data_IF_448943551654
#
_entry.id   IF_448943551654
#
_cell.length_a   1.000
_cell.length_b   1.000
_cell.length_c   1.000
_cell.angle_alpha   90.00
_cell.angle_beta   90.00
_cell.angle_gamma   90.00
#
_symmetry.space_group_name_H-M   'P 1'
#
loop_
_entity.id
_entity.type
_entity.pdbx_description
1 polymer ?
#
# COMPACT_ATOMS: atom_id res chain seq x y z
N UNK A 1 -5.69 -15.97 -18.13
CA UNK A 1 -6.70 -14.46 -17.22
C UNK A 1 -4.76 -14.28 -16.69
N UNK A 2 -4.31 -13.35 -16.47
CA UNK A 2 -3.66 -12.28 -15.91
C UNK A 2 -3.73 -12.92 -14.52
N UNK A 3 -2.09 -13.14 -13.95
CA UNK A 3 -2.08 -13.96 -12.56
C UNK A 3 -1.46 -12.23 -11.63
N UNK A 4 -2.35 -12.04 -10.58
CA UNK A 4 -1.99 -10.43 -9.76
C UNK A 4 -0.87 -10.88 -8.77
N UNK A 5 -0.08 -10.55 -8.74
CA UNK A 5 1.53 -10.79 -7.78
C UNK A 5 1.44 -9.79 -6.59
N UNK A 6 1.67 -8.22 -6.89
CA UNK A 6 0.88 -7.66 -6.11
C UNK A 6 -0.13 -6.72 -6.07
N UNK A 7 -0.98 -6.37 -5.28
CA UNK A 7 -1.81 -5.49 -5.06
C UNK A 7 -2.04 -4.03 -4.18
N UNK A 8 -2.09 -3.15 -4.68
CA UNK A 8 -2.21 -1.88 -3.62
C UNK A 8 -4.00 -1.34 -3.26
N UNK A 9 -4.19 -1.12 -2.36
CA UNK A 9 -5.42 -0.71 -1.81
C UNK A 9 -5.57 0.41 -1.08
N UNK A 10 -6.25 1.51 -1.12
CA UNK A 10 -6.78 2.71 -0.93
C UNK A 10 -8.02 3.17 -0.72
N UNK A 11 -8.57 3.89 -0.11
CA UNK A 11 -9.73 4.97 0.15
C UNK A 11 -9.30 6.28 -0.32
N UNK A 12 -10.23 6.17 -1.91
CA UNK A 12 -10.12 7.98 -2.10
C UNK A 12 -10.74 8.85 -1.92
N UNK A 13 -10.69 9.88 -0.99
CA UNK A 13 -12.35 10.76 -0.94
C UNK A 13 -12.55 11.90 -1.67
N UNK A 14 -13.49 12.30 -2.47
CA UNK A 14 -13.96 13.49 -3.40
C UNK A 14 -15.08 14.06 -2.83
N UNK A 15 -14.75 15.41 -2.82
CA UNK A 15 -16.05 16.37 -2.73
C UNK A 15 -17.12 16.17 -3.75
N UNK A 16 -18.31 15.76 -3.70
CA UNK A 16 -19.62 16.00 -4.64
C UNK A 16 -20.03 17.58 -4.51
N UNK A 17 -20.81 17.53 -5.56
CA UNK A 17 -21.41 19.40 -5.73
C UNK A 17 -22.52 19.45 -4.97
N UNK A 18 -23.42 18.32 -4.71
CA UNK A 18 -24.89 18.12 -4.58
C UNK A 18 -24.78 17.81 -2.97
N UNK A 19 -23.78 16.59 -2.70
CA UNK A 19 -23.68 16.12 -1.73
C UNK A 19 -23.35 16.99 -0.42
N UNK A 20 -23.30 17.24 1.04
CA UNK A 20 -22.55 17.59 2.13
C UNK A 20 -21.62 16.32 2.05
N UNK A 21 -21.54 15.15 2.05
CA UNK A 21 -21.06 13.70 2.05
C UNK A 21 -20.07 13.68 0.94
N UNK A 22 -18.59 13.57 1.67
CA UNK A 22 -17.66 12.73 0.31
C UNK A 22 -18.01 11.67 -0.23
N UNK A 23 -17.67 11.22 -1.54
CA UNK A 23 -17.60 10.24 -1.84
C UNK A 23 -16.11 9.41 -1.40
N UNK A 24 -16.59 8.34 -0.44
CA UNK A 24 -15.34 7.43 -0.78
C UNK A 24 -15.19 6.38 -1.60
N UNK A 25 -14.34 6.56 -2.60
CA UNK A 25 -14.17 5.36 -3.64
C UNK A 25 -13.06 4.39 -3.02
N UNK A 26 -13.64 3.14 -3.20
CA UNK A 26 -12.31 1.66 -2.92
C UNK A 26 -11.78 1.21 -4.10
N UNK A 27 -10.29 1.69 -4.20
CA UNK A 27 -9.50 1.14 -4.90
C UNK A 27 -8.73 0.46 -4.60
N UNK A 28 -8.62 -0.83 -5.25
CA UNK A 28 -7.28 -1.64 -5.77
C UNK A 28 -6.55 -1.31 -7.31
N UNK A 29 -5.33 -1.73 -7.07
CA UNK A 29 -4.72 -1.62 -8.09
C UNK A 29 -3.83 -2.70 -8.01
N UNK A 30 -3.58 -3.57 -9.52
CA UNK A 30 -2.63 -4.53 -9.18
C UNK A 30 -1.41 -4.78 -10.06
N UNK A 31 -0.04 -5.37 -9.56
CA UNK A 31 0.88 -6.00 -10.88
C UNK A 31 0.36 -7.29 -11.10
N UNK A 32 0.34 -7.54 -12.40
CA UNK A 32 0.58 -9.43 -13.11
C UNK A 32 2.12 -9.48 -13.03
N UNK A 33 1.99 -11.07 -13.90
CA UNK A 33 2.83 -11.80 -13.57
C UNK A 33 4.38 -11.07 -15.13
N UNK A 34 3.95 -10.11 -15.47
CA UNK A 34 4.34 -9.25 -16.53
C UNK A 34 5.20 -8.47 -16.18
N UNK A 35 4.51 -7.88 -14.94
CA UNK A 35 4.78 -6.32 -14.39
C UNK A 35 4.00 -5.46 -14.73
N UNK A 36 3.19 -5.62 -15.73
CA UNK A 36 1.77 -4.80 -16.25
C UNK A 36 1.05 -4.35 -14.92
N UNK A 37 0.90 -2.57 -14.68
CA UNK A 37 -0.55 -2.14 -13.58
C UNK A 37 -1.28 -2.24 -13.98
N UNK A 38 -2.60 -2.49 -13.17
CA UNK A 38 -3.41 -2.19 -13.51
C UNK A 38 -4.94 -1.87 -12.42
N UNK A 39 -5.73 -1.05 -12.89
CA UNK A 39 -7.00 -0.97 -11.97
C UNK A 39 -7.63 -2.70 -12.28
N UNK A 40 -8.00 -2.54 -10.97
CA UNK A 40 -8.58 -4.03 -10.49
C UNK A 40 -10.34 -3.45 -10.27
N UNK A 41 -9.94 -2.69 -9.15
CA UNK A 41 -11.69 -2.42 -8.60
C UNK A 41 -11.50 -0.60 -8.32
N UNK A 42 -12.39 -0.20 -8.66
CA UNK A 42 -12.73 1.28 -8.10
C UNK A 42 -14.39 1.48 -7.71
N UNK A 43 -14.54 1.43 -7.08
CA UNK A 43 -15.77 1.12 -6.42
C UNK A 43 -16.59 1.78 -5.45
N UNK A 44 -17.84 2.49 -5.10
CA UNK A 44 -18.54 3.41 -3.93
C UNK A 44 -18.15 2.32 -2.58
N UNK A 45 -17.67 3.15 -1.74
CA UNK A 45 -17.61 2.82 -0.30
C UNK A 45 -18.60 3.74 0.28
N UNK A 46 -19.32 3.38 1.14
CA UNK A 46 -19.94 4.54 2.32
C UNK A 46 -18.59 4.64 2.94
N UNK A 47 -17.97 3.96 3.62
CA UNK A 47 -16.57 4.41 4.40
C UNK A 47 -15.77 3.01 3.82
N UNK A 48 -14.46 3.32 4.39
CA UNK A 48 -13.38 1.96 4.67
C UNK A 48 -13.64 1.71 5.50
N UNK A 49 -15.03 0.46 5.26
CA UNK A 49 -14.99 -0.39 6.50
C UNK A 49 -14.95 -1.33 6.30
N UNK A 50 -14.31 -2.83 6.84
CA UNK A 50 -14.17 -4.35 6.40
C UNK A 50 -15.59 -4.67 5.45
N UNK A 51 -16.93 -4.61 5.59
CA UNK A 51 -18.01 -4.87 4.73
C UNK A 51 -17.53 -4.18 3.63
N UNK A 52 -17.72 -3.18 3.36
CA UNK A 52 -17.36 -2.31 2.13
C UNK A 52 -15.92 -3.02 1.71
N UNK A 53 -15.04 -3.04 1.83
CA UNK A 53 -13.59 -4.17 1.13
C UNK A 53 -14.07 -5.11 0.99
N UNK A 54 -14.59 -6.66 2.01
CA UNK A 54 -14.84 -7.53 1.87
C UNK A 54 -15.75 -7.77 0.44
N UNK A 55 -17.02 -6.89 0.32
CA UNK A 55 -17.50 -6.68 -1.02
C UNK A 55 -16.88 -6.55 -2.43
N UNK A 56 -15.75 -5.80 -1.94
CA UNK A 56 -14.79 -5.56 -3.16
C UNK A 56 -13.86 -6.78 -3.46
N UNK A 57 -13.20 -6.98 -2.45
CA UNK A 57 -12.70 -8.28 -2.88
C UNK A 57 -13.00 -9.27 -2.81
N UNK A 58 -14.40 -9.79 -2.80
CA UNK A 58 -15.37 -11.04 -2.96
C UNK A 58 -15.91 -10.94 -4.57
N UNK A 59 -16.39 -9.48 -5.20
CA UNK A 59 -16.07 -9.34 -6.87
C UNK A 59 -15.36 -9.65 -7.18
N UNK A 60 -13.37 -9.37 -6.83
CA UNK A 60 -12.31 -9.95 -7.16
C UNK A 60 -12.17 -11.30 -7.28
N UNK A 61 -12.62 -12.18 -6.46
CA UNK A 61 -11.94 -13.57 -6.59
C UNK A 61 -13.33 -14.25 -7.22
N UNK A 62 -14.75 -13.66 -7.01
CA UNK A 62 -16.06 -14.11 -8.39
C UNK A 62 -15.23 -14.18 -9.59
N UNK A 63 -14.68 -13.23 -10.01
CA UNK A 63 -14.10 -12.74 -11.23
C UNK A 63 -12.97 -13.35 -11.66
N UNK A 64 -12.15 -14.36 -10.92
CA UNK A 64 -10.78 -15.12 -10.88
C UNK A 64 -9.77 -14.39 -10.50
N UNK A 65 -9.62 -13.38 -9.73
CA UNK A 65 -8.31 -13.25 -9.42
C UNK A 65 -7.98 -14.21 -8.20
N UNK A 66 -6.53 -14.83 -8.55
CA UNK A 66 -5.85 -15.83 -7.74
C UNK A 66 -5.53 -14.67 -6.13
N UNK A 67 -5.21 -15.74 -5.49
CA UNK A 67 -4.50 -15.14 -4.18
C UNK A 67 -3.39 -14.14 -4.66
N UNK A 68 -3.13 -12.77 -3.70
CA UNK A 68 -1.68 -11.91 -4.74
C UNK A 68 -0.64 -12.60 -3.27
N UNK A 69 0.66 -12.24 -3.75
CA UNK A 69 1.71 -12.65 -3.24
C UNK A 69 2.04 -11.68 -1.85
N UNK A 70 1.66 -10.08 -1.88
CA UNK A 70 1.67 -9.04 -1.21
C UNK A 70 0.64 -7.75 -1.36
N UNK A 71 -0.14 -7.58 -0.62
CA UNK A 71 -0.95 -5.99 -0.29
C UNK A 71 -0.17 -5.18 0.04
N UNK A 72 -0.39 -3.96 -0.20
CA UNK A 72 0.08 -2.58 0.19
C UNK A 72 -1.28 -2.12 0.18
N UNK A 73 -1.20 -0.84 1.55
CA UNK A 73 -2.11 0.07 2.35
C UNK A 73 -1.98 0.44 3.13
N UNK A 74 -2.81 1.17 3.85
CA UNK A 74 -2.59 2.13 5.27
C UNK A 74 -3.00 1.19 6.54
N UNK A 75 -2.56 1.58 7.25
CA UNK A 75 -2.91 0.66 8.50
C UNK A 75 -4.27 0.71 9.19
N UNK A 76 -4.91 1.68 8.73
CA UNK A 76 -6.02 2.05 9.51
C UNK A 76 -7.70 1.61 8.75
N UNK A 77 -7.36 1.32 7.71
CA UNK A 77 -8.28 0.50 7.26
C UNK A 77 -8.93 -0.85 7.20
N UNK A 78 -10.31 -0.69 7.09
CA UNK A 78 -10.90 -1.88 6.91
C UNK A 78 -10.67 -3.59 6.28
N UNK A 79 -9.60 -2.69 5.10
CA UNK A 79 -9.30 -3.85 4.33
C UNK A 79 -8.65 -4.98 4.62
N UNK A 80 -7.54 -4.71 5.80
CA UNK A 80 -6.84 -5.89 6.31
C UNK A 80 -7.55 -7.16 7.01
N UNK A 81 -8.67 -6.88 7.68
CA UNK A 81 -9.69 -7.97 8.05
C UNK A 81 -10.51 -8.49 7.09
N UNK A 82 -10.72 -7.57 6.03
CA UNK A 82 -11.40 -8.01 4.67
C UNK A 82 -10.51 -9.29 3.82
N UNK A 83 -9.21 -8.56 3.79
CA UNK A 83 -8.06 -9.30 2.97
C UNK A 83 -7.76 -10.50 4.07
N UNK A 84 -7.57 -10.54 5.14
CA UNK A 84 -7.83 -11.77 5.72
C UNK A 84 -9.00 -13.27 5.65
N UNK A 85 -10.36 -12.23 6.09
CA UNK A 85 -11.06 -13.11 5.53
C UNK A 85 -10.99 -13.83 3.61
N UNK A 86 -10.55 -13.18 2.97
CA UNK A 86 -11.23 -13.51 1.71
C UNK A 86 -9.66 -14.22 0.89
N UNK A 87 -8.45 -13.58 1.23
CA UNK A 87 -7.05 -14.12 1.00
C UNK A 87 -6.41 -13.62 2.11
N UNK A 88 -6.41 -15.13 3.09
CA UNK A 88 -5.29 -14.88 4.66
C UNK A 88 -4.34 -15.66 4.00
N UNK A 89 -3.73 -16.05 2.92
CA UNK A 89 -2.65 -16.20 2.71
C UNK A 89 -1.51 -14.75 2.24
N UNK A 90 -2.20 -13.90 1.60
CA UNK A 90 -1.75 -12.61 1.50
C UNK A 90 -0.93 -12.14 2.27
N UNK A 91 0.25 -11.88 2.16
CA UNK A 91 1.24 -10.88 3.23
C UNK A 91 1.02 -9.83 3.06
N UNK A 92 1.15 -9.12 4.06
CA UNK A 92 0.45 -7.92 4.54
C UNK A 92 1.64 -6.60 4.43
N UNK A 93 1.68 -5.42 4.24
CA UNK A 93 2.77 -4.40 3.96
C UNK A 93 1.91 -2.98 4.57
N UNK A 94 2.31 -2.62 5.63
CA UNK A 94 2.24 -1.00 5.91
C UNK A 94 2.69 -0.27 4.73
N UNK A 95 1.64 0.78 4.55
CA UNK A 95 2.54 2.24 3.80
C UNK A 95 2.92 2.67 4.50
N UNK A 96 4.80 3.38 4.33
CA UNK A 96 5.57 3.72 4.95
C UNK A 96 5.00 5.44 5.16
N UNK A 97 4.38 5.65 4.03
CA UNK A 97 4.17 7.22 3.69
C UNK A 97 2.94 7.31 4.79
N UNK A 98 1.78 6.63 4.80
CA UNK A 98 0.86 6.83 5.81
C UNK A 98 1.39 6.70 7.04
N UNK A 99 1.93 5.48 7.25
CA UNK A 99 2.55 5.36 8.81
C UNK A 99 2.95 6.64 9.66
N UNK A 100 4.71 6.97 8.48
CA UNK A 100 4.89 8.53 9.04
C UNK A 100 3.96 9.19 9.69
N UNK A 101 3.27 9.84 8.52
CA UNK A 101 2.22 10.52 8.83
C UNK A 101 1.42 10.77 9.97
N UNK A 102 1.11 9.44 10.17
CA UNK A 102 0.19 8.88 11.27
C UNK A 102 1.17 9.27 12.83
N UNK A 103 2.22 8.63 12.78
CA UNK A 103 3.37 8.98 13.75
C UNK A 103 3.70 10.71 14.34
N UNK A 104 3.77 11.30 12.74
CA UNK A 104 4.40 12.29 12.98
C UNK A 104 3.32 13.35 13.50
N UNK A 105 1.84 12.79 13.24
CA UNK A 105 0.45 13.40 14.26
C UNK A 105 0.09 13.28 15.35
N UNK A 106 1.34 12.59 15.89
CA UNK A 106 1.45 12.06 17.43
C UNK A 106 2.23 12.97 18.15
N UNK A 107 2.91 13.81 17.28
CA UNK A 107 4.41 14.61 17.88
C UNK A 107 4.38 16.07 17.81
N UNK A 108 4.20 16.92 18.30
CA UNK A 108 4.59 18.53 18.44
C UNK A 108 5.35 18.54 17.24
N UNK A 109 5.05 20.06 16.40
CA UNK A 109 6.05 20.53 15.30
C UNK A 109 6.97 20.16 15.37
N UNK A 110 7.94 20.94 16.51
CA UNK A 110 9.00 21.10 16.81
C UNK A 110 9.83 19.83 17.10
N UNK A 111 9.32 18.59 16.76
CA UNK A 111 9.93 17.38 16.57
C UNK A 111 9.68 16.64 15.61
N UNK A 112 8.70 17.34 14.79
CA UNK A 112 8.83 16.63 13.49
C UNK A 112 9.65 16.06 12.87
N UNK A 113 10.18 16.85 12.47
CA UNK A 113 11.23 17.22 11.47
C UNK A 113 12.77 15.83 11.62
N UNK A 114 13.37 15.87 13.11
CA UNK A 114 13.70 15.19 13.51
C UNK A 114 13.48 13.66 13.33
N UNK A 115 12.02 13.53 13.85
CA UNK A 115 11.40 12.37 14.22
C UNK A 115 11.30 11.95 12.39
N UNK A 116 10.76 12.52 11.81
CA UNK A 116 10.83 12.16 10.18
C UNK A 116 11.99 11.20 9.60
N UNK A 117 13.30 12.37 10.19
CA UNK A 117 14.67 11.57 9.58
C UNK A 117 14.77 10.32 10.27
N UNK A 118 14.56 10.05 11.68
CA UNK A 118 14.73 8.73 12.06
C UNK A 118 13.55 7.85 11.37
N UNK A 119 12.41 7.62 11.21
CA UNK A 119 11.55 6.98 10.75
C UNK A 119 12.33 6.43 9.42
N UNK A 120 12.94 7.62 8.17
CA UNK A 120 13.66 7.25 7.04
C UNK A 120 14.75 6.42 6.92
N UNK A 121 15.23 6.73 8.52
CA UNK A 121 16.52 5.59 8.83
C UNK A 121 15.70 4.13 8.65
N UNK A 122 14.94 4.05 9.00
CA UNK A 122 14.11 2.70 9.03
C UNK A 122 13.90 1.68 8.02
N UNK A 123 12.88 2.45 7.15
CA UNK A 123 12.88 2.08 6.04
C UNK A 123 14.00 2.09 4.40
N UNK A 124 14.81 3.03 4.95
CA UNK A 124 15.99 3.36 4.23
C UNK A 124 16.87 2.51 4.48
N UNK A 125 16.94 1.63 5.51
CA UNK A 125 18.33 0.71 5.92
C UNK A 125 18.14 -0.62 4.85
N UNK A 126 19.74 -0.61 4.36
CA UNK A 126 19.87 -1.70 3.47
C UNK A 126 19.70 -3.03 3.90
N UNK A 127 19.64 -3.39 4.82
CA UNK A 127 19.24 -4.44 5.86
C UNK A 127 18.18 -4.68 7.03
N UNK A 128 17.09 -5.47 6.96
CA UNK A 128 16.30 -5.97 7.61
C UNK A 128 16.91 -5.72 9.07
N UNK A 129 18.07 -6.32 9.36
CA UNK A 129 18.83 -6.12 10.78
C UNK A 129 18.73 -4.70 11.07
N UNK A 130 19.20 -3.49 10.53
CA UNK A 130 19.66 -2.00 10.32
C UNK A 130 18.27 -1.95 10.43
N UNK A 131 17.20 -2.20 9.94
CA UNK A 131 15.67 -1.53 10.06
C UNK A 131 15.67 -1.66 11.40
N UNK A 132 15.71 -2.43 12.21
CA UNK A 132 15.46 -3.20 13.30
C UNK A 132 15.86 -2.39 14.40
N UNK A 133 17.37 -2.64 14.40
CA UNK A 133 17.97 -1.21 15.16
C UNK A 133 17.46 0.18 14.83
N UNK A 134 17.60 0.66 13.72
CA UNK A 134 16.94 2.17 13.84
C UNK A 134 15.77 2.10 14.17
N UNK A 135 14.74 1.01 14.41
CA UNK A 135 13.15 0.63 14.93
C UNK A 135 13.18 0.81 16.36
N UNK A 136 14.17 0.38 17.12
CA UNK A 136 13.96 0.35 18.50
C UNK A 136 14.89 1.26 18.67
N UNK A 137 15.70 1.95 18.49
CA UNK A 137 16.29 3.20 18.57
C UNK A 137 15.02 4.05 18.62
N UNK A 138 14.66 4.81 17.55
CA UNK A 138 13.26 5.52 16.98
C UNK A 138 12.38 5.15 18.90
N UNK A 139 11.57 3.89 18.92
CA UNK A 139 10.79 3.94 20.56
C UNK A 139 11.96 4.00 21.36
N UNK A 140 12.81 3.79 21.82
CA UNK A 140 13.76 3.94 23.13
C UNK A 140 13.78 5.66 23.13
N UNK A 141 14.06 6.81 22.25
CA UNK A 141 14.07 7.85 21.85
C UNK A 141 12.74 8.47 22.26
N UNK A 142 12.21 7.68 21.60
CA UNK A 142 10.69 8.94 21.74
C UNK A 142 9.81 8.23 22.88
N UNK A 143 9.75 6.96 23.54
CA UNK A 143 8.88 6.46 24.27
C UNK A 143 8.56 7.66 25.91
N UNK A 144 10.03 7.64 25.87
CA UNK A 144 9.39 8.39 27.21
C UNK A 144 8.72 9.67 27.32
N UNK A 145 8.64 10.92 26.23
CA UNK A 145 8.13 12.03 26.42
C UNK A 145 6.71 11.33 25.19
N UNK A 146 6.93 10.81 24.14
CA UNK A 146 5.74 10.44 23.10
C UNK A 146 5.06 9.07 23.09
N UNK A 147 4.52 8.35 24.21
CA UNK A 147 4.36 6.81 24.18
C UNK A 147 3.22 6.73 23.05
N UNK A 148 2.33 7.69 22.72
CA UNK A 148 1.36 7.64 21.10
C UNK A 148 2.06 7.48 20.06
N UNK A 149 2.75 8.22 19.82
CA UNK A 149 3.60 7.95 18.40
C UNK A 149 4.40 6.55 18.70
N UNK A 150 4.97 6.11 19.60
CA UNK A 150 6.01 4.70 19.18
C UNK A 150 4.91 3.85 19.98
N UNK A 151 3.48 3.45 20.11
CA UNK A 151 2.80 2.58 19.94
C UNK A 151 2.24 2.66 18.39
N UNK A 152 2.07 3.72 17.84
CA UNK A 152 1.16 3.79 16.81
C UNK A 152 2.16 3.04 15.53
N UNK A 153 3.56 3.37 15.89
CA UNK A 153 4.88 2.90 14.96
C UNK A 153 5.01 1.46 15.03
N UNK A 154 5.00 1.11 16.21
CA UNK A 154 5.48 -0.68 17.16
C UNK A 154 4.10 -1.71 16.66
N UNK A 155 2.90 -1.17 16.58
CA UNK A 155 2.14 -2.26 16.46
C UNK A 155 1.80 -2.72 15.18
N UNK A 156 2.43 -2.09 14.04
CA UNK A 156 2.59 -2.70 12.68
C UNK A 156 4.13 -2.79 12.17
N UNK A 157 5.08 -3.34 13.53
CA UNK A 157 6.60 -3.53 13.10
C UNK A 157 6.48 -4.66 12.15
N UNK A 158 6.18 -5.62 11.78
CA UNK A 158 6.36 -6.98 11.20
C UNK A 158 5.98 -6.57 9.98
N UNK A 159 4.72 -5.81 9.46
CA UNK A 159 4.03 -5.47 8.44
C UNK A 159 4.46 -4.21 7.40
N UNK A 160 5.77 -3.60 8.54
CA UNK A 160 6.38 -2.27 8.09
C UNK A 160 7.31 -2.78 7.27
N UNK A 161 8.03 -3.93 7.68
CA UNK A 161 9.32 -4.71 6.97
C UNK A 161 9.33 -5.66 6.81
N UNK A 162 7.80 -5.89 6.08
CA UNK A 162 7.59 -6.94 4.91
C UNK A 162 8.80 -7.34 3.96
N UNK A 163 8.62 -5.66 3.39
CA UNK A 163 8.76 -6.07 1.97
C UNK A 163 10.36 -6.02 2.34
N UNK A 164 11.36 -6.13 3.30
CA UNK A 164 12.80 -7.01 3.00
C UNK A 164 13.01 -8.24 2.81
N UNK A 165 11.76 -9.09 2.73
CA UNK A 165 11.73 -10.06 2.43
C UNK A 165 11.20 -10.58 0.07
N UNK A 166 11.04 -9.48 -0.32
CA UNK A 166 10.75 -9.14 -1.82
C UNK A 166 12.18 -8.55 -1.91
N UNK A 167 12.69 -8.91 -3.57
CA UNK A 167 13.16 -8.36 -4.02
C UNK A 167 13.53 -7.21 -4.14
N UNK A 168 15.47 -6.25 -3.96
CA UNK A 168 15.23 -5.00 -3.87
C UNK A 168 14.60 -4.33 -4.55
N UNK A 169 14.45 -4.82 -6.30
CA UNK A 169 13.93 -3.68 -6.93
C UNK A 169 12.47 -3.45 -6.92
N UNK A 170 12.29 -3.56 -6.21
CA UNK A 170 10.26 -4.00 -6.08
C UNK A 170 10.36 -2.96 -5.15
N UNK A 171 11.40 -3.08 -3.86
CA UNK A 171 10.88 -1.86 -2.73
C UNK A 171 10.56 -0.62 -2.55
N UNK A 172 10.88 -0.04 -3.78
CA UNK A 172 10.44 1.42 -3.88
C UNK A 172 8.92 1.32 -4.30
N UNK A 173 8.51 0.54 -4.78
CA UNK A 173 7.17 0.62 -5.57
C UNK A 173 6.09 -0.63 -4.01
N UNK A 174 6.56 -1.44 -3.56
CA UNK A 174 5.74 -2.25 -2.31
C UNK A 174 5.89 -1.57 -0.91
N UNK A 175 6.70 -0.63 -0.57
CA UNK A 175 6.84 -0.09 0.58
C UNK A 175 5.84 0.92 0.77
N UNK A 176 5.12 1.47 0.09
CA UNK A 176 4.33 2.89 0.04
C UNK A 176 3.19 2.69 -1.64
N UNK A 177 2.37 2.88 -1.20
CA UNK A 177 1.20 3.14 -2.01
C UNK A 177 1.13 3.94 -2.88
N UNK A 178 2.27 5.23 -2.84
CA UNK A 178 2.64 5.78 -4.42
C UNK A 178 1.67 5.47 -5.57
N UNK A 179 1.85 4.05 -5.80
CA UNK A 179 1.57 4.13 -7.45
C UNK A 179 -0.49 4.34 -7.16
N UNK A 180 -1.04 4.08 -6.41
CA UNK A 180 -2.20 5.02 -6.69
C UNK A 180 -2.38 6.25 -6.09
N UNK A 181 -1.60 6.89 -5.13
CA UNK A 181 -1.81 8.15 -4.52
C UNK A 181 -1.62 8.94 -6.38
N UNK A 182 -0.18 8.93 -6.69
CA UNK A 182 0.50 9.84 -7.64
C UNK A 182 -1.20 9.80 -8.74
N UNK A 183 -1.44 8.99 -9.23
CA UNK A 183 -2.60 8.79 -10.51
C UNK A 183 -3.86 9.49 -9.78
N UNK A 184 -4.33 9.55 -8.43
CA UNK A 184 -5.19 9.87 -7.56
C UNK A 184 -5.05 11.45 -8.02
N UNK A 185 -3.85 11.74 -7.32
CA UNK A 185 -3.38 13.27 -7.31
C UNK A 185 -4.04 13.82 -8.92
N UNK A 186 -3.31 13.32 -9.82
CA UNK A 186 -3.82 13.63 -11.32
C UNK A 186 -5.28 13.54 -12.09
N UNK A 187 -5.79 12.91 -10.84
CA UNK A 187 -7.83 12.67 -11.14
C UNK A 187 -8.41 13.60 -10.16
N UNK A 188 -7.49 13.97 -8.98
CA UNK A 188 -8.38 14.90 -8.03
C UNK A 188 -8.34 16.64 -8.93
N UNK A 189 -7.14 17.00 -9.47
CA UNK A 189 -6.63 17.74 -9.91
C UNK A 189 -7.86 18.39 -11.14
N UNK A 190 -8.26 17.63 -11.77
CA UNK A 190 -9.15 17.61 -12.83
C UNK A 190 -10.67 17.67 -12.34
N UNK A 191 -10.29 16.75 -11.28
CA UNK A 191 -12.02 16.87 -11.12
C UNK A 191 -12.36 17.98 -10.07
N UNK A 192 -11.28 18.75 -9.67
CA UNK A 192 -11.46 20.00 -8.91
C UNK A 192 -11.98 21.17 -9.96
N UNK A 193 -11.16 21.31 -11.01
CA UNK A 193 -10.95 21.97 -11.94
C UNK A 193 -12.67 21.99 -12.82
N UNK A 194 -13.06 21.01 -12.59
CA UNK A 194 -14.34 20.55 -13.36
C UNK A 194 -15.34 20.97 -12.23
N UNK A 195 -15.34 21.46 -10.99
CA UNK A 195 -16.00 21.37 -10.02
C UNK A 195 -16.90 20.67 -9.71
N UNK A 196 -16.40 19.17 -9.65
CA UNK A 196 -16.81 18.04 -9.20
C UNK A 196 -17.85 17.40 -10.02
N UNK A 197 -18.59 16.42 -9.63
CA UNK A 197 -19.68 15.87 -10.52
C UNK A 197 -20.59 16.06 -9.93
N UNK A 198 -22.14 16.14 -10.21
CA UNK A 198 -23.33 16.13 -9.80
C UNK A 198 -24.05 14.83 -9.01
N UNK A 199 -23.38 13.61 -9.47
CA UNK A 199 -23.59 12.67 -8.70
C UNK A 199 -22.51 11.32 -8.23
N UNK A 200 -23.20 10.90 -7.51
CA UNK A 200 -21.96 9.31 -7.22
C UNK A 200 -20.79 8.71 -8.48
N UNK A 201 -22.33 7.86 -9.15
CA UNK A 201 -22.14 7.34 -10.28
C UNK A 201 -21.23 8.74 -11.19
N UNK A 202 -21.90 9.55 -11.38
CA UNK A 202 -21.07 10.51 -12.29
C UNK A 202 -19.47 10.69 -12.19
N UNK A 203 -19.48 10.52 -10.72
CA UNK A 203 -17.89 10.91 -10.11
C UNK A 203 -16.88 9.44 -10.17
N UNK A 204 -17.72 8.49 -9.93
CA UNK A 204 -16.90 6.74 -10.18
C UNK A 204 -16.86 6.54 -11.62
N UNK A 205 -17.50 6.59 -12.82
CA UNK A 205 -16.88 6.76 -14.04
C UNK A 205 -16.09 7.65 -14.23
N UNK A 206 -16.14 9.10 -13.96
CA UNK A 206 -15.07 9.77 -14.14
C UNK A 206 -13.86 9.44 -13.51
N UNK A 207 -13.55 8.56 -12.61
CA UNK A 207 -12.65 8.42 -11.83
C UNK A 207 -12.38 6.95 -12.31
N UNK A 208 -12.91 5.97 -13.04
CA UNK A 208 -12.74 5.04 -13.89
C UNK A 208 -12.22 5.39 -15.20
N UNK A 209 -12.85 6.11 -15.74
CA UNK A 209 -12.55 6.70 -17.50
C UNK A 209 -10.95 7.37 -16.81
N UNK A 210 -11.00 8.24 -16.11
CA UNK A 210 -9.44 8.91 -16.11
C UNK A 210 -8.34 8.06 -15.64
N UNK A 211 -9.02 7.05 -15.04
CA UNK A 211 -7.95 5.68 -14.73
C UNK A 211 -7.66 4.83 -15.70
N UNK A 212 -8.26 4.60 -16.58
CA UNK A 212 -7.85 3.97 -17.49
C UNK A 212 -6.90 4.82 -18.70
N UNK A 213 -7.20 5.95 -19.22
CA UNK A 213 -6.24 6.76 -19.60
C UNK A 213 -5.07 7.08 -18.46
N UNK A 214 -4.82 7.26 -17.53
CA UNK A 214 -3.56 6.80 -16.69
C UNK A 214 -2.88 5.90 -16.84
N UNK A 215 -3.57 4.68 -17.14
CA UNK A 215 -2.82 3.17 -16.74
C UNK A 215 -2.09 2.96 -18.23
N UNK A 216 -2.35 3.43 -19.45
CA UNK A 216 -1.93 3.30 -20.65
C UNK A 216 -0.79 3.94 -20.35
N UNK A 217 -0.26 4.99 -19.76
CA UNK A 217 0.73 5.78 -19.57
C UNK A 217 1.60 4.79 -18.85
N UNK A 218 1.13 4.28 -18.12
CA UNK A 218 1.92 3.62 -16.83
C UNK A 218 3.57 2.97 -16.85
N UNK A 219 4.64 2.81 -16.69
CA UNK A 219 5.69 2.06 -16.77
C UNK A 219 5.73 0.57 -15.62
N UNK A 220 5.67 -0.38 -16.63
CA UNK A 220 6.09 -1.95 -15.89
C UNK A 220 6.41 -1.76 -14.60
N UNK A 221 6.61 -2.80 -13.61
CA UNK A 221 7.06 -2.57 -12.14
C UNK A 221 8.96 -3.11 -12.48
N UNK A 222 9.73 -1.93 -12.14
CA UNK A 222 10.76 -1.71 -11.95
C UNK A 222 11.28 -3.41 -11.54
N UNK A 223 12.53 -4.31 -12.64
CA UNK A 223 12.27 -5.47 -11.74
C UNK A 223 11.26 -6.32 -11.77
N UNK A 224 10.76 -6.04 -12.98
CA UNK A 224 9.32 -7.34 -13.10
C UNK A 224 10.17 -8.38 -13.43
N UNK A 225 11.33 -8.95 -14.18
CA UNK A 225 11.94 -10.06 -14.65
C UNK A 225 11.84 -11.26 -13.07
N UNK A 226 11.77 -10.38 -11.46
CA UNK A 226 11.90 -11.07 -10.70
C UNK A 226 10.37 -11.80 -10.47
N UNK A 227 9.75 -11.52 -10.67
CA UNK A 227 7.63 -11.94 -10.25
C UNK A 227 7.88 -13.01 -10.66
N UNK A 228 8.27 -13.77 -11.74
CA UNK A 228 8.56 -15.10 -11.79
C UNK A 228 8.98 -16.24 -10.37
N UNK A 229 9.84 -15.61 -9.84
CA UNK A 229 10.74 -15.82 -8.76
C UNK A 229 10.03 -15.66 -7.92
N UNK A 230 9.15 -14.69 -7.45
CA UNK A 230 8.09 -14.41 -6.40
C UNK A 230 6.99 -15.20 -6.48
N UNK A 231 6.44 -15.67 -7.22
CA UNK A 231 5.12 -16.54 -7.81
C UNK A 231 5.73 -17.78 -7.84
N UNK A 232 6.71 -18.35 -7.94
CA UNK A 232 7.80 -19.78 -7.58
C UNK A 232 7.94 -19.92 -5.88
N UNK A 233 7.42 -18.85 -5.09
CA UNK A 233 8.51 -19.26 -4.17
C UNK A 233 9.90 -19.34 -3.48
N UNK A 234 10.24 -18.49 -4.23
CA UNK A 234 11.76 -18.34 -4.07
C UNK A 234 11.86 -17.31 -3.00
N UNK A 235 12.76 -17.66 -1.88
CA UNK A 235 12.85 -16.63 -0.64
C UNK A 235 13.66 -15.41 -1.20
N UNK A 236 13.75 -14.69 -0.37
CA UNK A 236 14.41 -13.34 -0.52
C UNK A 236 14.80 -12.75 0.90
N UNK A 237 15.90 -12.61 1.12
CA UNK A 237 16.78 -11.89 2.10
C UNK A 237 17.52 -10.80 2.00
N UNK A 238 17.18 -9.23 2.36
CA UNK A 238 17.28 -8.48 2.44
C UNK A 238 17.15 -7.62 1.01
N UNK A 239 16.52 -8.27 0.33
CA UNK A 239 15.99 -8.21 -1.44
C UNK A 239 16.89 -8.74 -1.91
N UNK A 240 17.62 -10.06 -1.95
CA UNK A 240 18.55 -10.57 -2.35
C UNK A 240 17.83 -11.77 -2.54
N UNK A 241 18.14 -12.77 -3.59
CA UNK A 241 17.55 -14.38 -3.58
C UNK A 241 18.65 -15.32 -2.69
N UNK A 242 17.57 -15.86 -1.71
CA UNK A 242 18.49 -17.19 -1.14
C UNK A 242 18.95 -18.25 -1.68
N UNK A 243 19.94 -18.14 -2.19
CA UNK A 243 20.89 -19.87 -2.72
C UNK A 243 20.71 -20.89 -1.84
N UNK A 244 20.50 -21.91 -2.57
CA UNK A 244 20.81 -23.42 -1.59
C UNK A 244 22.08 -23.46 -0.79
N UNK A 245 23.25 -22.78 -1.30
CA UNK A 245 24.27 -22.34 -0.84
C UNK A 245 24.43 -22.20 0.83
N UNK A 246 23.21 -21.18 0.54
CA UNK A 246 23.10 -20.02 2.11
C UNK A 246 22.29 -20.68 2.96
N UNK A 247 22.00 -21.82 2.70
CA UNK A 247 20.96 -23.03 3.57
C UNK A 247 21.81 -24.12 4.48
N UNK A 248 23.18 -24.02 3.84
CA UNK A 248 24.06 -25.23 4.77
C UNK A 248 24.87 -24.75 5.45
N UNK A 249 24.89 -23.38 5.18
CA UNK A 249 26.07 -22.46 6.22
C UNK A 249 25.63 -21.55 7.54
N UNK A 250 24.05 -22.45 7.56
CA UNK A 250 23.66 -21.70 8.75
C UNK A 250 23.21 -22.60 9.61
#
# INVERSE_FOLDING_TARGET
QDRWVYIWADGVYSGLRAEQTKLCALVVMGVNERGEKRFLAIEDGVRESTQSWREVLLKLKSRGMNVPELAIGDGAMGFWAALEEVYGETRQQRCWMHKTMNVLNCLPKSVQAKAKQALHAIWQAETKVDAEKAFDLFLETYEPKYPKATLCLHKDREELLAFYDFPAQHWQSIRTSNPIESTFATIRHRTKRSKGCLSRDGMLHMMFKLGQCAQKNWRRLRGFYYLAKVITGVEFKDGIEVTTIDQVAA
#
